data_IF_852803722527
#
_entry.id   IF_852803722527
#
_cell.length_a   1.000
_cell.length_b   1.000
_cell.length_c   1.000
_cell.angle_alpha   90.00
_cell.angle_beta   90.00
_cell.angle_gamma   90.00
#
_symmetry.space_group_name_H-M   'P 1'
#
loop_
_entity.id
_entity.type
_entity.pdbx_description
1 polymer ?
#
# COMPACT_ATOMS: atom_id res chain seq x y z
N UNK A 1 34.73 -29.54 -13.39
CA UNK A 1 34.26 -30.10 -12.71
C UNK A 1 32.37 -29.57 -12.54
N UNK A 2 31.22 -29.62 -13.06
CA UNK A 2 29.88 -29.80 -13.25
C UNK A 2 29.61 -29.69 -11.48
N UNK A 3 29.03 -28.46 -11.16
CA UNK A 3 29.01 -28.97 -9.34
C UNK A 3 26.92 -28.89 -9.87
N UNK A 4 26.10 -30.02 -10.05
CA UNK A 4 24.83 -29.67 -10.77
C UNK A 4 24.10 -28.93 -9.63
N UNK A 5 22.44 -28.96 -10.04
CA UNK A 5 21.66 -28.58 -9.40
C UNK A 5 21.89 -28.57 -7.82
N UNK A 6 21.99 -27.29 -7.10
CA UNK A 6 22.14 -27.34 -5.54
C UNK A 6 20.69 -26.52 -4.93
N UNK A 7 20.25 -27.16 -4.00
CA UNK A 7 19.00 -26.13 -3.38
C UNK A 7 19.52 -25.10 -2.48
N UNK A 8 18.25 -24.39 -2.79
CA UNK A 8 18.44 -22.78 -2.04
C UNK A 8 19.31 -22.83 -0.28
N UNK A 9 18.88 -23.95 0.52
CA UNK A 9 19.33 -23.85 1.59
C UNK A 9 20.81 -24.74 1.64
N UNK A 10 20.66 -25.29 0.54
CA UNK A 10 22.78 -26.19 0.47
C UNK A 10 23.24 -24.70 -0.04
N UNK A 11 22.77 -23.91 -0.51
CA UNK A 11 23.54 -22.69 -1.27
C UNK A 11 23.47 -21.83 0.15
N UNK A 12 22.44 -21.51 0.80
CA UNK A 12 22.47 -20.78 2.04
C UNK A 12 23.49 -20.80 2.75
N UNK A 13 23.58 -22.64 3.29
CA UNK A 13 24.64 -22.97 4.68
C UNK A 13 26.18 -22.63 3.90
N UNK A 14 26.54 -22.85 2.29
CA UNK A 14 27.61 -22.84 1.78
C UNK A 14 28.19 -21.11 1.89
N UNK A 15 27.23 -20.56 1.54
CA UNK A 15 27.46 -18.70 1.49
C UNK A 15 27.83 -18.22 3.32
N UNK A 16 26.90 -19.03 4.38
CA UNK A 16 27.51 -18.93 5.73
C UNK A 16 28.82 -19.57 6.08
N UNK A 17 29.34 -20.57 5.75
CA UNK A 17 30.30 -21.18 5.60
C UNK A 17 31.57 -20.29 5.30
N UNK A 18 31.28 -19.93 4.04
CA UNK A 18 32.20 -19.16 3.53
C UNK A 18 32.45 -17.71 4.25
N UNK A 19 31.04 -17.09 4.42
CA UNK A 19 31.65 -15.81 5.68
C UNK A 19 31.89 -16.43 6.54
N UNK A 20 32.04 -17.12 7.51
CA UNK A 20 32.67 -17.35 8.43
C UNK A 20 33.86 -18.15 8.55
N UNK A 21 34.45 -18.77 7.46
CA UNK A 21 35.75 -19.06 7.10
C UNK A 21 36.90 -17.72 6.55
N UNK A 22 35.90 -17.02 5.24
CA UNK A 22 37.01 -15.29 5.10
C UNK A 22 36.71 -14.53 6.04
N UNK A 23 35.83 -14.62 7.05
CA UNK A 23 35.66 -13.48 8.41
C UNK A 23 37.27 -14.53 9.43
N UNK A 24 37.23 -15.35 9.48
CA UNK A 24 38.13 -16.30 10.20
C UNK A 24 39.85 -15.81 10.01
N UNK A 25 39.58 -15.40 8.50
CA UNK A 25 41.43 -15.83 8.07
C UNK A 25 41.79 -14.24 7.43
N UNK A 26 41.61 -13.79 9.11
CA UNK A 26 42.86 -12.31 8.98
C UNK A 26 43.19 -11.73 7.53
N UNK A 27 42.61 -11.08 7.05
CA UNK A 27 42.05 -9.79 6.16
C UNK A 27 41.98 -8.61 7.08
N UNK A 28 42.97 -7.51 6.90
CA UNK A 28 42.66 -6.40 7.18
C UNK A 28 42.87 -5.65 5.96
N UNK A 29 42.39 -5.64 5.18
CA UNK A 29 41.95 -4.70 4.14
C UNK A 29 40.63 -4.34 3.09
N UNK A 30 40.74 -3.53 2.43
CA UNK A 30 39.21 -3.58 1.63
C UNK A 30 38.89 -4.99 0.81
N UNK A 31 37.54 -5.03 1.19
CA UNK A 31 36.86 -6.27 1.10
C UNK A 31 37.32 -6.89 -0.45
N UNK A 32 37.37 -5.79 -1.05
CA UNK A 32 37.02 -6.08 -2.78
C UNK A 32 38.55 -6.23 -3.23
N UNK A 33 39.65 -5.93 -2.86
CA UNK A 33 40.69 -6.56 -3.09
C UNK A 33 40.76 -8.19 -3.20
N UNK A 34 40.70 -8.24 -1.85
CA UNK A 34 40.59 -10.06 -1.31
C UNK A 34 39.53 -10.55 -2.26
N UNK A 35 38.36 -10.06 -2.73
CA UNK A 35 37.10 -10.92 -3.30
C UNK A 35 37.87 -11.34 -5.25
N UNK A 36 38.28 -10.02 -5.50
CA UNK A 36 38.93 -10.16 -6.85
C UNK A 36 40.13 -11.05 -6.72
N UNK A 37 41.09 -11.13 -5.70
CA UNK A 37 42.12 -12.13 -5.94
C UNK A 37 41.09 -13.25 -5.59
N UNK A 38 40.09 -13.96 -5.01
CA UNK A 38 39.83 -15.33 -4.76
C UNK A 38 39.11 -15.40 -6.11
N UNK A 39 38.61 -14.67 -6.33
CA UNK A 39 37.64 -14.75 -8.05
C UNK A 39 38.80 -15.08 -8.95
N UNK A 40 39.49 -14.62 -8.65
CA UNK A 40 40.39 -14.58 -9.91
C UNK A 40 41.03 -15.26 -10.07
N UNK A 41 41.51 -16.49 -8.94
CA UNK A 41 41.87 -17.36 -8.75
C UNK A 41 41.16 -18.91 -9.16
N UNK A 42 39.57 -18.80 -8.78
CA UNK A 42 39.11 -19.59 -9.04
C UNK A 42 38.37 -19.69 -10.25
N UNK A 43 37.97 -18.36 -11.41
CA UNK A 43 37.21 -17.86 -12.25
C UNK A 43 37.95 -17.81 -13.54
N UNK A 44 39.31 -17.08 -12.98
CA UNK A 44 40.08 -16.73 -14.35
C UNK A 44 40.13 -14.94 -14.31
N UNK A 45 40.93 -14.80 -15.05
CA UNK A 45 40.74 -13.09 -14.68
C UNK A 45 39.87 -12.41 -15.59
N UNK A 46 39.57 -12.90 -16.99
CA UNK A 46 38.66 -12.23 -17.98
C UNK A 46 37.09 -12.49 -17.26
N UNK A 47 36.71 -13.86 -16.90
CA UNK A 47 35.72 -14.20 -16.23
C UNK A 47 35.60 -12.82 -14.62
N UNK A 48 36.38 -12.67 -13.74
CA UNK A 48 36.36 -11.87 -12.80
C UNK A 48 36.42 -10.11 -12.53
N UNK A 49 37.29 -10.04 -14.40
CA UNK A 49 37.06 -8.56 -14.62
C UNK A 49 35.28 -8.16 -14.78
N UNK A 50 34.69 -9.42 -15.67
CA UNK A 50 33.64 -9.27 -15.83
C UNK A 50 32.29 -9.09 -15.01
N UNK A 51 32.74 -10.06 -13.81
CA UNK A 51 31.96 -9.97 -12.45
C UNK A 51 32.27 -8.88 -11.83
N UNK A 52 33.52 -8.95 -11.79
CA UNK A 52 34.00 -7.10 -10.82
C UNK A 52 33.64 -6.20 -11.39
N UNK A 53 32.87 -5.96 -12.88
CA UNK A 53 32.61 -4.52 -13.67
C UNK A 53 31.18 -4.70 -13.40
N UNK A 54 29.97 -5.77 -12.90
CA UNK A 54 29.08 -5.85 -13.35
C UNK A 54 28.74 -5.66 -11.48
N UNK A 55 29.60 -6.20 -10.59
CA UNK A 55 29.43 -5.69 -8.97
C UNK A 55 29.64 -3.91 -9.07
N UNK A 56 30.71 -3.63 -9.66
CA UNK A 56 30.90 -2.09 -9.82
C UNK A 56 29.44 -1.52 -10.60
N UNK A 57 28.42 -1.79 -10.95
CA UNK A 57 27.41 -0.92 -11.20
C UNK A 57 26.29 -1.16 -10.10
N UNK A 58 27.15 -0.28 -8.64
CA UNK A 58 25.60 -0.05 -8.28
C UNK A 58 24.70 0.62 -8.19
N UNK A 59 23.72 0.47 -8.59
CA UNK A 59 22.43 1.64 -8.43
C UNK A 59 22.35 2.69 -9.12
N UNK A 60 22.41 2.44 -10.74
CA UNK A 60 21.98 3.80 -11.48
C UNK A 60 20.66 4.19 -11.93
N UNK A 61 20.13 2.39 -11.29
CA UNK A 61 18.59 2.55 -11.64
C UNK A 61 17.94 3.30 -10.20
N UNK A 62 18.78 3.76 -9.47
CA UNK A 62 17.94 3.97 -8.04
C UNK A 62 17.62 5.42 -7.47
N UNK A 63 19.08 6.68 -7.71
CA UNK A 63 19.64 7.22 -7.48
C UNK A 63 17.69 8.34 -8.02
N UNK A 64 17.60 8.98 -7.24
CA UNK A 64 15.75 9.86 -7.18
C UNK A 64 14.71 8.86 -7.34
N UNK A 65 14.65 7.97 -6.96
CA UNK A 65 13.47 6.73 -6.88
C UNK A 65 12.92 7.47 -6.62
N UNK A 66 12.75 8.22 -5.08
CA UNK A 66 11.50 8.76 -4.47
C UNK A 66 10.96 9.91 -5.32
N UNK A 67 11.59 10.59 -5.81
CA UNK A 67 10.79 11.30 -6.79
C UNK A 67 10.23 11.31 -7.96
N UNK A 68 10.45 9.77 -8.64
CA UNK A 68 9.63 9.02 -9.63
C UNK A 68 8.20 9.05 -9.23
N UNK A 69 7.83 8.79 -7.90
CA UNK A 69 6.19 8.68 -7.53
C UNK A 69 5.60 9.92 -7.38
N UNK A 70 6.32 10.90 -7.15
CA UNK A 70 5.53 12.12 -6.77
C UNK A 70 5.18 13.32 -7.51
N UNK A 71 4.21 13.53 -7.37
CA UNK A 71 3.47 14.94 -8.23
C UNK A 71 4.13 15.89 -8.65
N UNK A 72 4.31 16.55 -10.20
CA UNK A 72 4.78 17.25 -10.46
C UNK A 72 4.63 18.84 -9.43
N UNK A 73 3.87 18.86 -9.06
CA UNK A 73 3.93 20.07 -8.43
C UNK A 73 4.81 19.94 -6.98
N UNK A 74 4.79 18.97 -6.08
CA UNK A 74 5.45 19.11 -4.93
C UNK A 74 7.02 19.08 -5.22
N UNK A 75 7.37 18.19 -6.48
CA UNK A 75 8.68 18.28 -7.01
C UNK A 75 9.39 20.00 -7.34
N UNK A 76 8.62 20.73 -8.44
CA UNK A 76 8.89 21.77 -8.43
C UNK A 76 8.64 22.65 -7.28
N UNK A 77 8.01 22.59 -6.49
CA UNK A 77 7.53 23.92 -4.95
C UNK A 77 9.30 23.44 -4.19
N UNK A 78 9.56 21.86 -3.93
CA UNK A 78 10.84 21.36 -3.47
C UNK A 78 12.30 22.36 -4.21
N UNK A 79 12.36 21.94 -5.68
CA UNK A 79 13.47 22.42 -6.62
C UNK A 79 13.55 24.24 -6.48
N UNK A 80 12.46 24.97 -6.20
CA UNK A 80 12.16 26.36 -7.13
C UNK A 80 13.37 27.17 -5.94
N UNK A 81 13.52 26.92 -4.53
CA UNK A 81 14.74 27.15 -3.93
C UNK A 81 16.29 26.99 -3.97
N UNK A 82 16.06 25.94 -4.84
CA UNK A 82 17.52 24.85 -5.06
C UNK A 82 18.28 26.30 -5.97
N UNK A 83 19.92 25.98 -6.13
CA UNK A 83 20.63 26.80 -7.17
C UNK A 83 20.30 25.68 -8.67
N UNK A 84 20.23 26.45 -9.91
CA UNK A 84 19.59 25.75 -10.77
C UNK A 84 20.77 24.74 -11.84
N UNK A 85 21.91 24.79 -11.17
CA UNK A 85 22.84 23.45 -11.17
C UNK A 85 22.33 21.99 -10.60
N UNK A 86 21.40 22.43 -9.09
CA UNK A 86 21.03 21.26 -8.78
C UNK A 86 20.07 20.74 -9.24
N UNK A 87 19.41 21.55 -9.23
CA UNK A 87 17.70 21.49 -10.26
C UNK A 87 17.77 20.77 -11.78
N UNK A 88 19.15 21.20 -12.77
CA UNK A 88 19.64 20.52 -13.57
C UNK A 88 20.27 19.05 -13.52
N UNK A 89 21.01 18.88 -12.79
CA UNK A 89 21.38 17.57 -12.29
C UNK A 89 20.04 16.31 -11.82
N UNK A 90 19.05 16.98 -10.81
CA UNK A 90 17.90 16.25 -10.40
C UNK A 90 17.05 16.26 -12.06
N UNK A 91 17.21 16.93 -12.45
CA UNK A 91 15.90 17.13 -13.94
C UNK A 91 16.21 16.25 -14.78
N UNK A 92 17.80 15.90 -15.00
CA UNK A 92 18.89 15.14 -15.99
C UNK A 92 18.23 13.58 -15.48
N UNK A 93 17.81 13.40 -13.94
CA UNK A 93 18.17 11.67 -13.78
C UNK A 93 16.01 11.85 -13.92
N UNK A 94 15.20 12.40 -14.47
CA UNK A 94 14.08 12.15 -14.27
C UNK A 94 13.31 11.77 -15.27
N UNK A 95 12.00 11.14 -15.62
CA UNK A 95 11.36 10.59 -17.03
C UNK A 95 11.57 12.03 -17.54
N UNK A 96 12.06 11.79 -19.41
CA UNK A 96 11.20 13.36 -20.07
C UNK A 96 10.49 14.55 -19.85
N UNK A 97 8.92 13.07 -19.77
CA UNK A 97 7.82 13.98 -19.53
C UNK A 97 7.66 14.15 -18.07
N UNK A 98 8.14 14.06 -16.99
CA UNK A 98 8.08 14.75 -15.92
C UNK A 98 9.29 15.57 -15.73
N UNK A 99 10.19 15.82 -16.17
CA UNK A 99 11.23 16.57 -16.18
C UNK A 99 11.06 18.23 -16.40
N UNK A 100 10.38 17.55 -18.06
CA UNK A 100 9.71 18.80 -18.96
C UNK A 100 7.99 19.26 -17.98
N UNK A 101 7.78 18.41 -17.58
CA UNK A 101 6.07 19.01 -16.69
C UNK A 101 6.58 20.03 -15.49
N UNK A 102 7.76 19.09 -14.75
CA UNK A 102 8.55 19.71 -13.72
C UNK A 102 9.17 20.83 -13.55
N UNK A 103 10.13 21.15 -15.07
CA UNK A 103 10.12 22.65 -15.53
C UNK A 103 9.42 23.78 -16.15
N UNK A 104 8.15 23.54 -16.75
CA UNK A 104 7.05 24.27 -16.49
C UNK A 104 6.38 25.15 -14.98
N UNK A 105 6.66 24.39 -14.36
CA UNK A 105 6.34 24.84 -12.91
C UNK A 105 7.55 25.53 -12.11
N UNK A 106 8.59 25.36 -12.46
CA UNK A 106 9.64 26.67 -12.01
C UNK A 106 9.21 28.14 -12.46
N UNK A 107 10.10 29.20 -11.42
CA UNK A 107 10.05 30.22 -12.47
C UNK A 107 10.31 30.28 -13.66
N UNK A 108 9.66 31.49 -14.38
CA UNK A 108 9.86 31.79 -15.79
C UNK A 108 11.49 32.07 -16.07
N UNK A 109 12.03 32.91 -15.01
CA UNK A 109 13.53 33.37 -14.89
C UNK A 109 14.84 32.17 -14.61
N UNK A 110 14.51 30.72 -14.12
CA UNK A 110 15.33 30.07 -14.55
C UNK A 110 15.06 29.18 -14.83
N UNK A 111 14.17 29.04 -15.82
CA UNK A 111 13.66 27.80 -16.76
C UNK A 111 14.94 27.57 -17.88
N UNK A 112 15.19 28.53 -18.25
CA UNK A 112 16.32 28.53 -19.79
C UNK A 112 17.72 28.42 -19.24
N UNK A 113 17.98 28.91 -18.17
CA UNK A 113 19.24 28.76 -17.15
C UNK A 113 19.20 27.09 -17.40
N UNK A 114 18.16 26.58 -16.23
CA UNK A 114 18.33 25.20 -15.93
C UNK A 114 18.59 24.17 -17.16
N UNK A 115 17.75 24.47 -18.22
CA UNK A 115 17.74 23.80 -19.36
C UNK A 115 19.09 23.69 -20.30
N UNK A 116 19.53 25.01 -20.40
CA UNK A 116 21.06 25.14 -20.87
C UNK A 116 22.06 24.68 -20.06
N UNK A 117 21.73 23.84 -18.92
CA UNK A 117 22.83 23.42 -17.73
C UNK A 117 22.91 22.08 -18.03
N UNK A 118 21.03 21.67 -18.50
CA UNK A 118 20.74 19.82 -18.61
C UNK A 118 21.61 19.70 -19.91
N UNK A 119 21.46 20.91 -21.53
CA UNK A 119 22.39 20.05 -22.24
C UNK A 119 23.95 20.20 -21.94
N UNK A 120 24.54 20.78 -21.24
CA UNK A 120 25.91 20.59 -20.96
C UNK A 120 26.06 20.00 -19.59
N UNK A 121 25.69 18.85 -19.19
CA UNK A 121 25.78 17.81 -18.49
C UNK A 121 26.21 16.88 -18.67
N UNK A 122 28.14 16.67 -18.65
CA UNK A 122 28.79 15.63 -19.50
C UNK A 122 29.34 14.99 -18.24
N UNK A 123 29.64 15.33 -17.13
CA UNK A 123 29.85 14.58 -15.57
C UNK A 123 30.02 15.21 -14.18
N UNK A 124 28.59 14.31 -13.94
CA UNK A 124 28.59 14.69 -12.61
C UNK A 124 29.09 13.38 -11.49
N UNK A 125 30.33 13.56 -10.50
CA UNK A 125 30.62 13.06 -9.54
C UNK A 125 29.41 12.47 -9.40
N UNK A 126 29.44 10.46 -8.94
CA UNK A 126 28.28 9.60 -8.47
C UNK A 126 28.09 10.19 -7.13
N UNK A 127 29.33 10.52 -6.25
CA UNK A 127 29.40 11.06 -4.74
C UNK A 127 28.36 12.22 -4.57
N UNK A 128 28.44 13.10 -5.60
CA UNK A 128 27.41 14.35 -5.61
C UNK A 128 26.27 14.22 -5.27
N UNK A 129 25.64 13.04 -6.72
CA UNK A 129 24.71 13.10 -6.93
C UNK A 129 23.88 11.89 -5.71
N UNK A 130 24.33 11.00 -5.32
CA UNK A 130 24.42 10.53 -3.60
C UNK A 130 24.02 11.43 -2.64
N UNK A 131 24.85 11.87 -2.56
CA UNK A 131 24.73 13.28 -1.81
C UNK A 131 22.98 13.75 -1.68
N UNK A 132 23.27 14.43 -3.15
CA UNK A 132 21.54 15.17 -3.10
C UNK A 132 20.79 14.32 -3.04
N UNK A 133 21.04 12.92 -3.67
CA UNK A 133 19.21 12.29 -3.34
C UNK A 133 18.82 11.73 -2.03
N UNK A 134 20.11 11.43 -0.72
CA UNK A 134 19.82 11.86 0.11
C UNK A 134 19.38 12.67 1.01
N UNK A 135 19.91 14.09 0.66
CA UNK A 135 19.65 15.45 0.77
C UNK A 135 17.95 15.16 0.88
N UNK A 136 17.61 14.95 -0.47
CA UNK A 136 16.14 15.13 -0.62
C UNK A 136 15.33 14.28 -0.43
N UNK A 137 15.53 13.05 0.20
CA UNK A 137 14.86 11.79 0.91
C UNK A 137 14.52 11.95 2.73
N UNK A 138 15.40 13.33 2.79
CA UNK A 138 15.32 13.36 4.04
C UNK A 138 14.45 14.38 4.32
N UNK A 139 14.50 15.61 3.44
CA UNK A 139 13.58 16.54 3.25
C UNK A 139 12.20 16.06 3.06
N UNK A 140 12.01 14.96 1.56
CA UNK A 140 10.98 14.59 1.64
C UNK A 140 10.35 13.54 2.66
N UNK A 141 10.74 13.23 3.17
CA UNK A 141 10.56 12.60 4.95
C UNK A 141 10.09 13.70 5.67
N UNK A 142 10.64 15.10 5.78
CA UNK A 142 9.98 15.86 6.70
C UNK A 142 8.97 16.77 6.10
N UNK A 143 8.86 17.19 5.03
CA UNK A 143 7.73 17.70 4.34
C UNK A 143 6.42 16.65 3.97
N UNK A 144 6.76 15.22 4.43
CA UNK A 144 5.55 14.98 3.79
C UNK A 144 4.58 14.81 5.24
N UNK A 145 3.44 15.31 4.95
CA UNK A 145 2.46 15.94 5.61
C UNK A 145 2.01 14.50 5.91
N UNK A 146 1.83 14.28 7.54
CA UNK A 146 1.05 12.96 8.07
C UNK A 146 -0.49 13.13 8.03
N UNK A 147 -0.52 13.54 6.73
CA UNK A 147 -1.77 13.70 6.84
C UNK A 147 -2.57 12.70 5.43
N UNK A 148 -1.48 12.65 4.90
CA UNK A 148 -1.91 11.30 3.65
C UNK A 148 -1.95 9.80 3.77
N UNK A 149 -0.27 9.72 4.84
CA UNK A 149 -0.21 8.18 4.60
C UNK A 149 -0.66 7.24 5.27
N UNK A 150 -1.20 8.37 6.59
CA UNK A 150 -1.96 7.71 8.01
C UNK A 150 -3.26 7.04 7.54
N UNK A 151 -4.05 7.84 6.76
CA UNK A 151 -5.42 7.61 6.61
C UNK A 151 -5.39 6.76 5.33
N UNK A 152 -4.94 5.89 4.57
CA UNK A 152 -4.24 5.26 3.90
C UNK A 152 -3.65 3.85 4.36
N UNK A 153 -3.43 4.11 5.86
CA UNK A 153 -3.07 2.39 6.21
C UNK A 153 -4.71 2.70 7.00
N UNK A 154 -4.92 3.20 7.66
CA UNK A 154 -5.98 2.91 8.78
C UNK A 154 -7.05 2.81 7.53
N UNK A 155 -7.56 2.93 6.73
CA UNK A 155 -8.80 2.33 5.17
C UNK A 155 -8.03 0.76 4.88
N UNK A 156 -6.30 0.78 4.58
CA UNK A 156 -6.38 -0.52 4.36
C UNK A 156 -6.30 -1.28 5.38
N UNK A 157 -6.19 -1.15 6.59
CA UNK A 157 -6.39 -1.89 8.07
C UNK A 157 -7.90 -2.34 7.94
N UNK A 158 -8.35 -1.48 8.24
CA UNK A 158 -9.86 -1.24 8.01
C UNK A 158 -10.39 -2.47 6.68
N UNK A 159 -9.97 -2.54 5.88
CA UNK A 159 -10.77 -3.04 4.67
C UNK A 159 -9.93 -4.51 4.93
N UNK A 160 -8.40 -4.37 4.93
CA UNK A 160 -8.01 -5.92 5.42
C UNK A 160 -8.91 -6.49 6.94
N UNK A 161 -9.32 -6.12 7.96
CA UNK A 161 -10.32 -6.68 8.14
C UNK A 161 -11.19 -7.14 8.01
N UNK A 162 -11.86 -6.20 7.39
CA UNK A 162 -13.59 -6.54 7.16
C UNK A 162 -13.45 -8.19 6.33
N UNK A 163 -12.20 -8.22 5.69
CA UNK A 163 -12.19 -9.64 4.91
C UNK A 163 -11.62 -10.59 5.84
N UNK A 164 -11.53 -10.71 7.23
CA UNK A 164 -10.86 -11.51 8.48
C UNK A 164 -12.43 -12.22 8.71
N UNK A 165 -12.65 -13.16 9.64
CA UNK A 165 -13.64 -13.45 10.63
C UNK A 165 -13.68 -13.03 12.00
N UNK A 166 -14.79 -12.77 12.33
CA UNK A 166 -14.66 -11.92 13.40
C UNK A 166 -14.22 -12.28 14.86
N UNK A 167 -14.28 -13.03 15.01
CA UNK A 167 -13.20 -13.06 15.90
C UNK A 167 -11.32 -13.25 16.11
N UNK A 168 -11.16 -12.84 14.70
CA UNK A 168 -9.61 -12.37 14.41
C UNK A 168 -9.65 -11.27 14.19
N UNK A 169 -10.81 -10.81 13.72
CA UNK A 169 -10.65 -8.95 13.59
C UNK A 169 -10.93 -8.56 15.22
N UNK A 170 -12.13 -8.98 16.12
CA UNK A 170 -12.07 -8.74 17.65
C UNK A 170 -10.79 -8.36 17.74
N UNK A 171 -9.78 -10.07 17.87
CA UNK A 171 -8.64 -10.34 18.85
C UNK A 171 -7.62 -9.17 18.03
N UNK A 172 -7.51 -8.87 17.25
CA UNK A 172 -6.39 -7.64 16.16
C UNK A 172 -6.61 -6.19 16.75
N UNK A 173 -8.38 -5.82 16.66
CA UNK A 173 -8.78 -4.71 17.03
C UNK A 173 -8.54 -4.48 18.71
N UNK A 174 -8.54 -5.85 19.58
CA UNK A 174 -8.53 -5.32 20.93
C UNK A 174 -7.49 -5.10 21.41
N UNK A 175 -6.26 -5.90 20.78
CA UNK A 175 -4.33 -5.27 20.89
C UNK A 175 -4.27 -4.59 20.33
N UNK A 176 -4.81 -3.79 19.39
CA UNK A 176 -4.51 -2.17 18.43
C UNK A 176 -5.42 -1.14 19.71
N UNK A 177 -6.41 -1.51 20.00
CA UNK A 177 -7.07 -0.44 21.31
C UNK A 177 -6.13 -0.45 22.33
N UNK A 178 -5.34 -1.63 23.48
CA UNK A 178 -5.06 -1.35 24.33
C UNK A 178 -3.65 -0.97 24.18
N UNK A 179 -3.12 -1.02 22.74
CA UNK A 179 -1.43 0.25 22.28
C UNK A 179 -2.22 1.21 22.25
N UNK A 180 -3.07 1.82 21.22
CA UNK A 180 -3.45 3.26 21.13
C UNK A 180 -5.18 3.18 20.41
N UNK A 181 -6.27 3.50 21.57
CA UNK A 181 -7.63 3.58 21.82
C UNK A 181 -7.71 4.56 20.62
N UNK A 182 -7.18 5.22 20.19
CA UNK A 182 -7.47 6.71 19.00
C UNK A 182 -7.68 5.64 18.18
N UNK A 183 -6.97 4.96 17.47
CA UNK A 183 -6.14 4.21 16.35
C UNK A 183 -7.43 2.93 16.23
N UNK A 184 -7.70 2.19 17.00
CA UNK A 184 -8.80 1.41 17.00
C UNK A 184 -10.07 2.30 17.09
N UNK A 185 -10.61 3.19 17.44
CA UNK A 185 -11.79 4.08 16.90
C UNK A 185 -11.67 4.29 15.86
N UNK A 186 -10.19 5.03 14.98
CA UNK A 186 -10.38 5.58 13.45
C UNK A 186 -10.70 4.32 12.69
N UNK A 187 -10.09 3.26 13.06
CA UNK A 187 -9.92 1.76 12.43
C UNK A 187 -11.40 1.47 11.90
N UNK A 188 -12.30 1.36 13.60
CA UNK A 188 -13.50 1.11 13.42
C UNK A 188 -14.65 1.61 12.52
N UNK A 189 -14.35 3.32 12.54
CA UNK A 189 -15.10 3.95 11.97
C UNK A 189 -14.54 3.94 10.30
N UNK A 190 -14.05 3.57 9.73
CA UNK A 190 -13.84 3.19 8.75
C UNK A 190 -14.26 1.95 7.93
N UNK A 191 -14.41 0.77 9.53
CA UNK A 191 -14.98 -0.58 9.09
C UNK A 191 -16.98 -0.38 8.89
N UNK A 192 -17.54 -0.64 7.80
CA UNK A 192 -18.78 -1.01 7.64
C UNK A 192 -19.37 -2.08 7.96
N UNK A 193 -20.23 -2.50 9.28
CA UNK A 193 -20.77 -3.41 9.70
C UNK A 193 -22.10 -3.93 9.34
N UNK A 194 -22.49 -4.79 9.90
CA UNK A 194 -23.68 -5.15 9.37
C UNK A 194 -24.84 -4.28 10.33
N UNK A 195 -24.42 -4.07 11.47
CA UNK A 195 -24.77 -3.42 12.30
C UNK A 195 -25.16 -1.90 11.67
N UNK A 196 -24.53 -1.26 10.35
CA UNK A 196 -24.17 0.00 10.03
C UNK A 196 -25.41 0.00 8.69
N UNK A 197 -25.86 -0.74 8.70
CA UNK A 197 -27.06 -1.33 7.48
C UNK A 197 -28.50 -0.26 8.20
N UNK A 198 -28.17 -0.28 9.81
CA UNK A 198 -29.11 0.76 9.73
C UNK A 198 -29.44 2.51 9.46
N UNK A 199 -28.29 2.81 9.21
CA UNK A 199 -27.43 4.25 8.31
C UNK A 199 -28.14 4.45 7.06
N UNK A 200 -27.98 3.21 6.29
CA UNK A 200 -28.65 3.32 4.67
C UNK A 200 -29.74 3.35 4.43
N UNK A 201 -29.76 4.67 3.86
CA UNK A 201 -31.30 5.08 3.25
C UNK A 201 -32.34 3.87 2.41
N UNK A 202 -33.45 4.78 2.56
CA UNK A 202 -34.15 3.30 2.59
C UNK A 202 -34.05 2.69 0.80
N UNK A 203 -34.29 3.64 0.07
CA UNK A 203 -33.54 3.05 -1.64
C UNK A 203 -32.38 2.36 -1.78
N UNK A 204 -31.42 2.53 -1.04
CA UNK A 204 -30.23 2.13 -0.86
C UNK A 204 -30.13 0.54 -0.43
N UNK A 205 -31.33 0.73 0.87
CA UNK A 205 -31.60 -0.74 1.80
C UNK A 205 -32.57 -1.81 0.58
N UNK A 206 -33.49 -0.77 -0.28
CA UNK A 206 -34.43 -1.85 -1.21
C UNK A 206 -32.94 -2.24 -2.57
N UNK A 207 -32.24 -1.33 -3.00
CA UNK A 207 -31.64 -2.02 -4.04
C UNK A 207 -30.42 -3.63 -3.41
N UNK A 208 -30.09 -3.28 -2.27
CA UNK A 208 -29.12 -4.22 -1.52
C UNK A 208 -29.84 -5.43 -1.65
N UNK A 209 -31.59 -5.48 -0.73
CA UNK A 209 -32.98 -6.44 -0.87
C UNK A 209 -33.01 -7.12 -2.02
N UNK A 210 -32.80 -6.58 -3.25
CA UNK A 210 -33.13 -7.19 -4.73
C UNK A 210 -31.89 -7.87 -5.17
N UNK A 211 -30.62 -7.88 -4.70
CA UNK A 211 -28.94 -8.62 -4.90
C UNK A 211 -29.35 -9.90 -4.00
N UNK A 212 -29.54 -9.85 -2.81
CA UNK A 212 -29.78 -10.40 -1.90
C UNK A 212 -30.94 -11.85 -2.10
N UNK A 213 -30.34 -12.94 -1.50
CA UNK A 213 -31.14 -13.97 -1.71
C UNK A 213 -32.14 -14.19 -0.31
N UNK A 214 -33.43 -14.73 -0.79
CA UNK A 214 -34.02 -15.00 0.94
C UNK A 214 -32.96 -15.79 1.89
N UNK A 215 -32.99 -17.08 1.28
CA UNK A 215 -32.31 -17.84 2.66
C UNK A 215 -30.87 -17.06 2.99
N UNK A 216 -30.36 -16.37 2.69
CA UNK A 216 -29.32 -15.96 2.91
C UNK A 216 -29.31 -14.66 4.00
N UNK A 217 -30.75 -14.03 4.05
CA UNK A 217 -31.36 -13.00 4.55
C UNK A 217 -31.61 -13.50 5.58
N UNK A 218 -32.61 -14.25 5.73
CA UNK A 218 -33.00 -15.19 7.30
C UNK A 218 -31.97 -15.90 7.84
N UNK A 219 -30.84 -16.05 7.29
CA UNK A 219 -29.70 -16.63 7.88
C UNK A 219 -28.77 -15.44 8.92
N UNK A 220 -28.95 -14.35 7.97
CA UNK A 220 -28.00 -13.34 8.64
C UNK A 220 -28.55 -12.47 9.30
N UNK A 221 -30.15 -12.70 9.70
CA UNK A 221 -30.98 -12.05 10.13
C UNK A 221 -31.14 -12.97 11.96
N UNK A 222 -30.73 -14.08 11.75
CA UNK A 222 -30.83 -14.66 12.86
C UNK A 222 -29.86 -14.05 14.09
N UNK A 223 -28.69 -13.72 13.73
CA UNK A 223 -28.30 -12.51 15.34
C UNK A 223 -28.56 -11.25 15.19
N UNK A 224 -28.98 -10.71 14.15
CA UNK A 224 -29.28 -9.63 13.86
C UNK A 224 -29.78 -8.78 15.20
N UNK A 225 -29.67 -7.49 14.88
CA UNK A 225 -29.97 -6.55 16.24
C UNK A 225 -31.32 -6.14 15.88
N UNK A 226 -32.24 -5.89 16.69
CA UNK A 226 -33.95 -5.63 16.36
C UNK A 226 -33.87 -4.22 15.32
N UNK A 227 -33.04 -3.11 15.86
CA UNK A 227 -32.78 -2.02 14.70
C UNK A 227 -32.76 -2.59 13.13
N UNK A 228 -31.77 -3.33 13.10
CA UNK A 228 -31.87 -3.87 11.77
C UNK A 228 -32.72 -4.73 11.30
N UNK A 229 -33.11 -5.36 11.86
CA UNK A 229 -34.06 -6.38 11.44
C UNK A 229 -35.50 -5.76 11.06
N UNK A 230 -35.95 -4.48 12.20
CA UNK A 230 -36.98 -3.75 11.72
C UNK A 230 -36.69 -2.76 10.21
N UNK A 231 -35.40 -2.30 10.07
CA UNK A 231 -34.94 -1.43 8.93
C UNK A 231 -34.83 -2.36 7.48
N UNK A 232 -34.66 -3.38 7.88
CA UNK A 232 -34.36 -4.94 6.54
C UNK A 232 -36.23 -4.95 6.42
N UNK A 233 -37.10 -5.31 7.28
CA UNK A 233 -38.35 -5.76 6.76
C UNK A 233 -39.29 -4.11 6.23
N UNK A 234 -39.23 -3.16 7.27
CA UNK A 234 -39.55 -2.45 6.70
C UNK A 234 -39.64 -1.59 5.08
N UNK A 235 -38.47 -2.31 4.54
CA UNK A 235 -38.00 -1.57 3.08
C UNK A 235 -38.16 -2.88 2.24
N UNK A 236 -39.15 -4.21 2.79
CA UNK A 236 -39.32 -5.33 1.90
C UNK A 236 -41.27 -4.80 1.60
N UNK A 237 -41.84 -5.49 0.69
CA UNK A 237 -43.28 -5.87 0.70
C UNK A 237 -44.07 -6.69 1.90
N UNK A 238 -45.04 -6.04 2.33
CA UNK A 238 -45.63 -7.09 3.51
C UNK A 238 -45.46 -8.26 3.36
N UNK A 239 -45.66 -9.45 1.97
CA UNK A 239 -46.11 -10.21 1.88
C UNK A 239 -44.14 -11.15 2.01
N UNK A 240 -43.42 -10.18 1.48
CA UNK A 240 -41.92 -10.96 1.75
C UNK A 240 -41.33 -10.59 3.19
N UNK A 241 -42.04 -9.43 3.54
CA UNK A 241 -41.52 -9.54 5.63
C UNK A 241 -42.34 -10.57 6.27
N UNK A 242 -43.25 -10.77 5.81
CA UNK A 242 -44.10 -11.93 6.85
C UNK A 242 -43.75 -13.00 6.34
N UNK A 243 -42.76 -13.88 4.60
CA UNK A 243 -42.36 -14.58 4.43
C UNK A 243 -40.81 -14.79 5.28
N UNK A 244 -40.37 -13.51 5.27
CA UNK A 244 -38.88 -14.24 5.81
C UNK A 244 -39.00 -14.43 7.60
N UNK A 245 -40.08 -13.29 8.21
CA UNK A 245 -40.48 -13.43 9.22
C UNK A 245 -40.75 -15.07 10.23
N UNK A 246 -41.84 -15.54 9.39
CA UNK A 246 -42.29 -17.20 9.20
C UNK A 246 -40.68 -17.95 8.71
N UNK A 247 -39.95 -17.80 8.22
CA UNK A 247 -38.70 -18.61 7.83
C UNK A 247 -38.20 -18.17 9.20
N UNK A 248 -37.68 -16.96 9.95
CA UNK A 248 -36.84 -16.99 10.71
C UNK A 248 -37.54 -17.40 12.00
N UNK A 249 -38.77 -17.80 12.38
CA UNK A 249 -38.92 -18.59 12.88
C UNK A 249 -39.03 -19.93 12.98
N UNK A 250 -39.31 -20.06 11.89
CA UNK A 250 -39.08 -21.57 11.67
C UNK A 250 -37.53 -22.33 11.40
N UNK A 251 -36.28 -21.42 11.06
CA UNK A 251 -35.44 -21.64 11.99
C UNK A 251 -34.60 -21.75 12.77
N UNK A 252 -34.38 -23.29 12.87
CA UNK A 252 -34.02 -23.72 14.06
C UNK A 252 -32.53 -23.52 14.44
N UNK A 253 -31.75 -24.49 15.17
CA UNK A 253 -30.48 -23.74 15.64
C UNK A 253 -29.27 -23.91 13.88
N UNK A 254 -28.85 -22.58 14.04
CA UNK A 254 -28.04 -22.77 12.85
C UNK A 254 -26.02 -22.32 13.86
N UNK A 255 -25.35 -22.80 12.71
CA UNK A 255 -23.76 -22.06 13.45
C UNK A 255 -23.66 -20.91 13.29
N UNK A 256 -23.07 -20.46 14.57
CA UNK A 256 -22.63 -18.86 14.62
C UNK A 256 -21.97 -18.55 12.66
N UNK A 257 -20.93 -19.49 12.69
CA UNK A 257 -20.16 -19.01 11.47
C UNK A 257 -21.06 -18.99 9.76
N UNK A 258 -21.57 -19.81 9.65
CA UNK A 258 -22.86 -19.87 8.57
C UNK A 258 -23.56 -18.03 8.73
N UNK A 259 -24.04 -17.80 10.20
CA UNK A 259 -24.84 -16.51 9.92
C UNK A 259 -23.62 -15.33 9.63
N UNK A 260 -22.28 -15.66 10.23
CA UNK A 260 -21.28 -14.67 10.04
C UNK A 260 -20.84 -14.15 8.05
N UNK A 261 -21.08 -15.80 7.33
CA UNK A 261 -20.85 -15.86 5.89
C UNK A 261 -21.87 -15.20 5.50
N UNK A 262 -23.24 -15.51 5.61
CA UNK A 262 -24.21 -14.96 5.23
C UNK A 262 -24.30 -13.10 5.73
N UNK A 263 -23.96 -12.31 6.93
CA UNK A 263 -23.81 -10.95 6.95
C UNK A 263 -22.53 -10.80 5.98
N UNK A 264 -21.43 -11.18 6.02
CA UNK A 264 -20.56 -10.97 4.98
C UNK A 264 -21.08 -10.79 3.22
N UNK A 265 -21.79 -11.55 3.29
CA UNK A 265 -22.21 -11.81 1.96
C UNK A 265 -22.89 -10.70 1.84
N UNK A 266 -23.90 -9.98 2.36
CA UNK A 266 -24.87 -8.93 2.31
C UNK A 266 -23.77 -7.71 2.10
N UNK A 267 -23.06 -7.86 3.06
CA UNK A 267 -21.99 -6.51 2.90
C UNK A 267 -21.55 -6.22 2.24
N UNK A 268 -20.63 -7.32 1.76
CA UNK A 268 -19.83 -7.54 0.03
C UNK A 268 -20.84 -7.38 -1.25
N UNK A 269 -22.27 -7.45 -0.91
CA UNK A 269 -23.43 -6.93 -2.28
C UNK A 269 -23.43 -5.14 -1.62
N UNK A 270 -23.42 -4.49 -0.48
CA UNK A 270 -23.63 -3.62 -0.24
C UNK A 270 -22.42 -2.33 -0.98
N UNK A 271 -20.99 -3.28 -0.86
CA UNK A 271 -20.40 -2.54 -1.22
C UNK A 271 -19.96 -2.14 -2.43
N UNK A 272 -20.23 -3.69 -3.28
CA UNK A 272 -20.25 -3.66 -4.72
C UNK A 272 -21.64 -2.79 -5.46
N UNK A 273 -22.48 -2.78 -4.44
CA UNK A 273 -23.39 -1.22 -5.15
C UNK A 273 -23.37 0.25 -4.86
N UNK A 274 -22.20 0.57 -3.89
CA UNK A 274 -21.38 1.35 -3.28
C UNK A 274 -20.40 1.96 -4.88
N UNK A 275 -19.77 0.84 -4.69
CA UNK A 275 -18.50 0.90 -6.00
C UNK A 275 -19.11 1.32 -7.49
N UNK A 276 -20.69 0.73 -7.56
CA UNK A 276 -21.42 1.32 -9.04
C UNK A 276 -21.97 2.41 -8.63
N UNK A 277 -21.80 2.89 -7.79
CA UNK A 277 -22.12 4.53 -7.56
C UNK A 277 -24.62 4.26 -6.87
N UNK A 278 -24.79 3.34 -6.91
CA UNK A 278 -25.76 2.96 -6.72
C UNK A 278 -26.43 3.45 -5.27
N UNK A 279 -25.84 3.19 -4.35
CA UNK A 279 -25.92 3.86 -3.05
C UNK A 279 -25.33 4.61 -2.37
N UNK A 280 -25.16 4.91 -1.19
CA UNK A 280 -24.05 5.86 -0.34
C UNK A 280 -24.37 4.86 0.96
N UNK A 281 -23.49 4.79 1.06
CA UNK A 281 -22.90 3.97 2.87
C UNK A 281 -22.40 4.78 3.48
N UNK A 282 -23.53 5.20 4.51
CA UNK A 282 -23.16 6.38 5.64
C UNK A 282 -22.22 5.45 6.52
N UNK A 283 -20.90 6.19 6.45
CA UNK A 283 -19.61 5.85 7.63
C UNK A 283 -18.22 6.18 7.32
N UNK A 284 -18.46 6.02 5.99
CA UNK A 284 -16.66 6.39 4.82
C UNK A 284 -16.73 7.64 4.55
N UNK A 285 -16.45 8.44 5.72
CA UNK A 285 -15.89 10.10 5.57
C UNK A 285 -16.62 10.65 5.84
N UNK A 286 -16.44 11.34 6.96
CA UNK A 286 -16.82 12.77 6.77
C UNK A 286 -16.30 13.82 5.46
N UNK A 287 -17.30 14.45 4.50
CA UNK A 287 -16.49 14.98 4.03
C UNK A 287 -17.77 14.91 2.70
N UNK A 288 -18.91 16.68 2.98
CA UNK A 288 -19.66 16.85 1.83
C UNK A 288 -19.52 16.35 0.87
N UNK A 289 -21.25 15.70 1.06
CA UNK A 289 -21.99 15.65 -0.25
C UNK A 289 -23.49 16.67 -0.15
N UNK A 290 -22.92 17.71 -0.50
CA UNK A 290 -24.03 18.61 -0.34
C UNK A 290 -24.81 18.53 -1.79
N UNK A 291 -26.04 18.18 -1.17
CA UNK A 291 -27.13 18.00 -2.34
C UNK A 291 -27.51 19.44 -3.00
#
# INVERSE_FOLDING_TARGET
ADLGGVSPETMGKVTEEFYRTAAGGGHTGPVEDYLQKVLSKALGPGKTAWIMDHLRKPTEEASFSALKFLDNKTIANFLKAEHPQTIAVVLAHLDPLQAGAVLTLLPEEIQADVAMRMACLENVPPGVIKEIDEIIQHELQAAAPSKGADIRGLDAVAEMLNQLNKSTELHILSRIEEANPEMASNIRQLMFTFDDLVLVDDRGMQQILKEVPNNELVLALKTASEPVKDKILKNMSERAAQMITEDLEALGPVRLSDVEKAQKAILKVAKKLEDEGKIILAGRGGGDIVV
#
